data_IF_040346853904
#
_entry.id   IF_040346853904
#
_cell.length_a   1.000
_cell.length_b   1.000
_cell.length_c   1.000
_cell.angle_alpha   90.00
_cell.angle_beta   90.00
_cell.angle_gamma   90.00
#
_symmetry.space_group_name_H-M   'P 1'
#
loop_
_entity.id
_entity.type
_entity.pdbx_description
1 polymer ?
#
# COMPACT_ATOMS: atom_id res chain seq x y z
N UNK A 1 -7.20 2.89 -13.68
CA UNK A 1 -5.55 3.59 -14.48
C UNK A 1 -5.85 4.86 -14.56
N UNK A 2 -5.15 5.63 -14.46
CA UNK A 2 -5.30 6.93 -15.29
C UNK A 2 -4.01 6.75 -16.04
N UNK A 3 -4.31 6.97 -16.99
CA UNK A 3 -3.33 6.65 -18.28
C UNK A 3 -2.43 7.97 -18.62
N UNK A 4 -2.61 8.73 -17.81
CA UNK A 4 -1.66 10.50 -17.79
C UNK A 4 -0.69 9.94 -16.32
N UNK A 5 -0.93 9.11 -15.04
CA UNK A 5 0.23 8.91 -14.51
C UNK A 5 1.37 8.00 -14.71
N UNK A 6 2.10 8.03 -13.78
CA UNK A 6 3.30 7.31 -14.13
C UNK A 6 2.81 5.47 -13.75
N UNK A 7 3.58 4.39 -13.99
CA UNK A 7 3.82 3.16 -13.75
C UNK A 7 3.42 2.81 -12.50
N UNK A 8 4.48 3.92 -11.64
CA UNK A 8 4.90 3.86 -10.24
C UNK A 8 3.14 4.27 -9.35
N UNK A 9 2.46 4.77 -9.89
CA UNK A 9 1.40 5.28 -8.80
C UNK A 9 0.14 4.45 -9.16
N UNK A 10 0.03 3.85 -10.67
CA UNK A 10 -0.85 3.27 -10.91
C UNK A 10 -0.68 2.30 -10.30
N UNK A 11 0.50 1.27 -10.32
CA UNK A 11 0.95 -0.01 -9.30
C UNK A 11 0.60 0.08 -8.20
N UNK A 12 1.06 1.22 -7.21
CA UNK A 12 1.02 1.33 -5.82
C UNK A 12 0.06 1.29 -5.17
N UNK A 13 -0.81 2.25 -5.99
CA UNK A 13 -1.88 3.72 -5.42
C UNK A 13 -3.20 3.45 -6.14
N UNK A 14 -3.44 2.03 -7.18
CA UNK A 14 -4.95 2.29 -7.36
C UNK A 14 -4.73 0.20 -7.75
N UNK A 15 -3.69 -0.68 -8.07
CA UNK A 15 -3.70 -2.08 -8.50
C UNK A 15 -2.98 -2.96 -7.00
N UNK A 16 -2.54 -2.36 -6.36
CA UNK A 16 -1.91 -3.26 -5.17
C UNK A 16 -3.09 -2.93 -4.48
N UNK A 17 -3.90 -1.74 -3.79
CA UNK A 17 -4.54 -1.63 -2.97
C UNK A 17 -6.49 -2.60 -3.27
N UNK A 18 -6.51 -2.13 -4.63
CA UNK A 18 -7.83 -2.99 -5.31
C UNK A 18 -7.39 -4.20 -4.90
N UNK A 19 -6.48 -4.78 -5.39
CA UNK A 19 -5.94 -6.22 -5.26
C UNK A 19 -5.72 -6.75 -4.32
N UNK A 20 -5.26 -6.11 -2.75
CA UNK A 20 -5.76 -6.52 -2.26
C UNK A 20 -6.90 -6.76 -1.21
N UNK A 21 -7.76 -5.85 -1.59
CA UNK A 21 -8.89 -5.34 -0.42
C UNK A 21 -10.38 -6.44 -1.58
N UNK A 22 -9.99 -6.94 -2.90
CA UNK A 22 -11.15 -7.38 -3.60
C UNK A 22 -10.71 -8.85 -2.98
N UNK A 23 -9.01 -9.35 -3.13
CA UNK A 23 -8.66 -10.79 -2.88
C UNK A 23 -7.67 -11.06 -2.11
N UNK A 24 -8.05 -10.35 -0.39
CA UNK A 24 -7.11 -10.57 0.25
C UNK A 24 -6.18 -11.91 0.49
N UNK A 25 -7.32 -12.65 1.03
CA UNK A 25 -6.62 -14.30 1.23
C UNK A 25 -5.27 -14.25 0.11
N UNK A 26 -5.97 -14.17 -0.84
CA UNK A 26 -5.19 -14.54 -2.41
C UNK A 26 -3.75 -13.93 -2.52
N UNK A 27 -4.23 -12.42 -1.93
CA UNK A 27 -3.20 -11.81 -2.58
C UNK A 27 -2.04 -12.14 -1.13
N UNK A 28 -2.23 -12.73 0.04
CA UNK A 28 -1.44 -12.96 0.89
C UNK A 28 -1.32 -14.35 0.75
N UNK A 29 -1.88 -15.41 0.31
CA UNK A 29 -1.65 -16.75 -0.52
C UNK A 29 -0.24 -16.48 -1.37
N UNK A 30 -0.39 -15.66 -2.32
CA UNK A 30 0.58 -15.61 -3.27
C UNK A 30 1.97 -14.48 -2.69
N UNK A 31 1.68 -13.50 -1.91
CA UNK A 31 2.51 -12.79 -1.79
C UNK A 31 3.38 -13.58 -0.78
N UNK A 32 2.58 -14.76 0.13
CA UNK A 32 3.95 -15.83 0.97
C UNK A 32 4.47 -16.85 0.46
N UNK A 33 3.67 -17.08 -0.74
CA UNK A 33 4.53 -18.38 -1.71
C UNK A 33 5.54 -17.79 -2.75
N UNK A 34 5.61 -16.62 -3.51
CA UNK A 34 6.30 -15.90 -4.62
C UNK A 34 6.76 -14.64 -4.45
N UNK A 35 6.47 -14.30 -3.39
CA UNK A 35 7.06 -13.34 -2.87
C UNK A 35 7.27 -12.06 -3.76
N UNK A 36 8.35 -11.26 -4.08
CA UNK A 36 9.09 -10.36 -4.64
C UNK A 36 8.63 -10.97 -6.50
N UNK A 37 8.76 -11.96 -6.59
CA UNK A 37 8.12 -12.41 -8.00
C UNK A 37 6.27 -12.11 -8.38
N UNK A 38 5.39 -12.26 -7.30
CA UNK A 38 4.30 -11.97 -7.45
C UNK A 38 4.33 -10.47 -7.96
N UNK A 39 4.93 -9.69 -6.68
CA UNK A 39 4.79 -7.99 -7.08
C UNK A 39 4.96 -7.47 -8.68
N UNK A 40 6.46 -8.19 -8.95
CA UNK A 40 6.85 -7.92 -9.80
C UNK A 40 6.09 -8.18 -11.25
N UNK A 41 5.24 -9.50 -11.53
CA UNK A 41 4.47 -9.52 -12.56
C UNK A 41 3.47 -8.76 -12.14
N UNK A 42 2.87 -8.07 -11.06
CA UNK A 42 1.90 -6.89 -11.25
C UNK A 42 2.32 -5.91 -11.54
N UNK A 43 3.60 -5.50 -11.21
CA UNK A 43 4.23 -4.41 -11.93
C UNK A 43 4.42 -4.08 -13.32
N UNK A 44 5.35 -5.39 -14.17
CA UNK A 44 4.73 -5.79 -15.11
C UNK A 44 3.31 -6.30 -16.15
N UNK A 45 2.46 -6.43 -15.27
CA UNK A 45 1.15 -6.45 -15.75
C UNK A 45 0.32 -5.04 -15.94
N UNK A 46 1.14 -3.99 -15.11
CA UNK A 46 0.45 -2.32 -15.28
C UNK A 46 1.01 -1.84 -16.22
N UNK A 47 2.27 -2.41 -16.24
CA UNK A 47 3.13 -1.58 -17.53
C UNK A 47 2.71 -1.99 -18.61
N UNK A 48 2.25 -3.20 -19.27
CA UNK A 48 2.22 -3.16 -19.84
C UNK A 48 0.98 -2.92 -20.78
N UNK A 49 0.01 -2.20 -19.84
CA UNK A 49 -1.33 -1.35 -20.46
C UNK A 49 -0.88 -0.17 -20.75
N UNK A 50 0.83 0.23 -20.34
CA UNK A 50 0.71 2.10 -20.61
C UNK A 50 2.07 1.70 -21.67
N UNK A 51 2.31 3.07 -22.46
CA UNK A 51 3.09 3.54 -23.26
C UNK A 51 4.27 2.96 -22.67
N UNK A 52 5.01 2.70 -24.06
CA UNK A 52 6.62 1.98 -23.53
C UNK A 52 7.57 2.52 -22.99
N UNK A 53 7.49 4.52 -22.64
CA UNK A 53 8.24 5.04 -22.57
C UNK A 53 7.81 5.04 -21.15
N UNK A 54 6.56 4.72 -20.78
CA UNK A 54 6.39 4.79 -19.42
C UNK A 54 6.85 3.37 -18.43
N UNK A 55 7.31 2.41 -18.98
CA UNK A 55 7.51 1.01 -18.87
C UNK A 55 8.88 1.61 -17.42
N UNK A 56 8.86 1.62 -16.21
CA UNK A 56 10.50 1.21 -15.78
C UNK A 56 10.29 0.20 -14.75
N UNK A 57 11.80 -0.14 -14.94
CA UNK A 57 12.26 -1.59 -13.73
C UNK A 57 11.78 -1.16 -12.49
N UNK A 58 11.59 -2.69 -11.91
CA UNK A 58 10.81 -2.76 -10.65
C UNK A 58 12.11 -2.86 -9.55
N UNK A 59 13.16 -2.24 -9.86
CA UNK A 59 13.87 -1.99 -8.84
C UNK A 59 14.01 -1.14 -7.83
N UNK A 60 14.62 -2.10 -6.65
CA UNK A 60 14.02 -1.34 -5.03
C UNK A 60 12.86 -2.04 -4.38
N UNK A 61 11.58 -2.81 -5.18
CA UNK A 61 10.54 -3.25 -4.92
C UNK A 61 10.59 -4.78 -3.85
N UNK A 62 10.83 -4.53 -2.79
CA UNK A 62 10.60 -5.49 -1.71
C UNK A 62 9.61 -5.26 -0.32
N UNK A 63 9.07 -6.64 0.06
CA UNK A 63 8.17 -6.34 1.19
C UNK A 63 8.50 -7.18 2.09
N UNK A 64 7.66 -6.74 3.33
CA UNK A 64 8.10 -7.52 4.83
C UNK A 64 6.45 -8.34 5.36
N UNK A 65 6.55 -8.71 5.86
CA UNK A 65 5.17 -9.40 6.77
C UNK A 65 5.67 -9.65 8.24
N UNK A 66 4.63 -8.69 8.61
CA UNK A 66 4.84 -8.83 10.50
C UNK A 66 3.48 -9.47 10.80
N UNK A 67 3.47 -10.62 11.91
CA UNK A 67 2.43 -10.91 12.16
C UNK A 67 2.38 -9.68 13.52
N UNK A 68 0.86 -9.51 13.34
CA UNK A 68 0.39 -8.67 15.01
C UNK A 68 0.02 -8.96 16.14
N UNK A 69 -0.68 -9.97 15.57
CA UNK A 69 -1.76 -11.22 16.29
C UNK A 69 -2.14 -12.45 15.52
N UNK A 70 -3.21 -12.73 16.41
CA UNK A 70 -2.93 -14.38 15.76
C UNK A 70 -3.87 -14.63 14.31
N UNK A 71 -4.35 -13.22 14.58
CA UNK A 71 -5.52 -13.20 12.91
C UNK A 71 -4.75 -12.10 11.92
N UNK A 72 -3.94 -11.22 12.60
CA UNK A 72 -3.62 -10.01 11.83
C UNK A 72 -2.89 -9.58 11.48
N UNK A 73 -2.27 -9.91 9.65
CA UNK A 73 -0.53 -9.52 9.60
C UNK A 73 -0.43 -8.26 9.32
N UNK A 74 0.35 -7.65 9.34
CA UNK A 74 0.92 -6.47 8.78
C UNK A 74 1.94 -7.01 7.37
N UNK A 75 1.54 -6.11 6.69
CA UNK A 75 2.36 -6.21 5.36
C UNK A 75 3.18 -4.92 4.95
N UNK A 76 4.35 -4.71 4.78
CA UNK A 76 4.69 -3.34 4.27
C UNK A 76 5.41 -3.90 2.71
N UNK A 77 4.94 -2.73 1.84
CA UNK A 77 5.80 -3.12 0.70
C UNK A 77 6.69 -1.47 0.36
N UNK A 78 7.92 -1.86 -0.09
CA UNK A 78 8.77 -0.69 -0.06
C UNK A 78 8.88 -0.60 -1.69
N UNK A 79 8.21 0.38 -2.58
CA UNK A 79 8.40 0.75 -4.15
C UNK A 79 9.75 1.23 -4.08
N UNK A 80 9.79 1.30 -5.63
CA UNK A 80 11.27 2.17 -6.53
C UNK A 80 11.05 3.25 -5.61
N UNK A 81 12.35 4.17 -5.53
CA UNK A 81 12.83 5.47 -4.86
C UNK A 81 11.28 6.22 -5.96
N UNK A 82 10.42 6.78 -5.76
CA UNK A 82 9.48 8.19 -5.96
C UNK A 82 10.48 8.99 -7.55
N UNK A 83 10.37 9.52 -8.03
CA UNK A 83 10.72 10.37 -9.10
C UNK A 83 9.56 11.36 -9.09
N UNK A 84 8.61 11.07 -9.14
CA UNK A 84 6.80 12.15 -8.92
C UNK A 84 6.39 12.10 -8.30
N UNK A 85 5.21 13.59 -8.17
CA UNK A 85 5.16 13.65 -7.25
C UNK A 85 4.23 12.82 -6.77
N UNK A 86 3.66 12.27 -6.05
CA UNK A 86 1.89 11.43 -5.92
C UNK A 86 2.89 10.01 -5.50
N UNK A 87 4.16 9.85 -6.09
CA UNK A 87 4.39 8.47 -6.26
C UNK A 87 4.55 7.88 -5.00
N UNK A 88 4.16 6.07 -4.73
CA UNK A 88 4.82 6.02 -3.18
C UNK A 88 6.12 5.49 -2.62
N UNK A 89 6.41 5.64 -1.59
CA UNK A 89 7.53 5.13 -0.70
C UNK A 89 7.25 3.82 -0.34
N UNK A 90 6.46 3.63 0.46
CA UNK A 90 5.73 2.49 1.18
C UNK A 90 4.14 2.46 1.26
N UNK A 91 3.76 0.90 1.04
CA UNK A 91 2.48 0.59 1.36
C UNK A 91 2.60 -0.32 2.59
N UNK A 92 1.11 0.12 3.25
CA UNK A 92 1.31 -0.91 4.42
C UNK A 92 -0.20 -1.70 4.30
N UNK A 93 -0.49 -2.98 4.30
CA UNK A 93 -1.60 -3.79 4.17
C UNK A 93 -1.27 -4.26 5.73
N UNK A 94 -3.29 -4.03 6.11
CA UNK A 94 -3.23 -5.08 7.20
C UNK A 94 -4.39 -6.08 6.97
N UNK A 95 -3.95 -7.23 6.99
CA UNK A 95 -4.77 -8.01 6.23
C UNK A 95 -5.53 -8.93 7.80
N UNK A 96 -6.91 -9.29 7.72
CA UNK A 96 -7.51 -9.55 8.90
C UNK A 96 -8.17 -10.75 8.44
N UNK A 97 -8.70 -12.11 8.85
CA UNK A 97 -9.72 -12.87 8.48
C UNK A 97 -10.71 -12.21 7.83
N UNK A 98 -11.37 -12.27 7.05
CA UNK A 98 -12.64 -11.91 6.34
C UNK A 98 -13.84 -12.13 7.13
N UNK A 99 -14.40 -11.35 7.48
CA UNK A 99 -15.52 -11.20 8.41
C UNK A 99 -17.11 -11.28 7.44
N UNK A 100 -18.01 -12.26 7.44
CA UNK A 100 -19.03 -11.79 6.83
C UNK A 100 -20.45 -12.18 7.70
N UNK A 101 -21.59 -10.89 7.65
CA UNK A 101 -22.44 -10.95 8.42
C UNK A 101 -23.96 -11.72 7.53
N UNK A 102 -24.35 -12.45 7.94
CA UNK A 102 -25.29 -12.77 6.55
C UNK A 102 -24.58 -13.10 5.28
N UNK A 103 -25.64 -12.87 4.31
CA UNK A 103 -24.67 -12.47 2.93
C UNK A 103 -23.52 -11.55 2.38
N UNK A 104 -23.36 -10.83 3.09
CA UNK A 104 -22.62 -8.89 2.91
C UNK A 104 -21.19 -9.21 3.46
N UNK A 105 -20.55 -9.11 2.77
CA UNK A 105 -18.57 -9.25 3.73
C UNK A 105 -18.75 -7.79 3.95
N UNK A 106 -18.10 -7.95 5.15
CA UNK A 106 -17.54 -6.29 6.02
C UNK A 106 -15.73 -6.53 5.56
N UNK A 107 -15.71 -5.46 5.11
CA UNK A 107 -14.14 -5.00 4.57
C UNK A 107 -13.27 -5.03 5.80
N UNK A 108 -12.85 -5.48 6.37
CA UNK A 108 -12.35 -5.70 7.77
C UNK A 108 -10.69 -5.07 7.63
N UNK A 109 -10.13 -5.26 5.81
CA UNK A 109 -8.70 -4.78 5.68
C UNK A 109 -8.53 -3.53 6.15
N UNK A 110 -7.32 -2.93 5.88
CA UNK A 110 -6.92 -1.39 6.08
C UNK A 110 -5.55 -1.12 5.37
N UNK A 111 -5.80 -0.13 4.02
CA UNK A 111 -4.13 -0.04 3.37
C UNK A 111 -4.00 1.14 3.81
N UNK A 112 -2.57 1.78 3.89
CA UNK A 112 -1.69 3.04 3.99
C UNK A 112 -0.82 2.86 2.97
N UNK A 113 -0.72 4.47 2.66
CA UNK A 113 0.39 4.58 2.15
C UNK A 113 1.38 5.96 2.20
N UNK A 114 2.64 6.39 2.30
CA UNK A 114 3.32 7.48 2.25
C UNK A 114 3.91 7.23 0.97
N UNK A 115 3.43 8.50 0.64
CA UNK A 115 3.83 9.21 -0.74
C UNK A 115 4.31 10.33 -0.61
N UNK A 116 4.83 10.84 -1.77
CA UNK A 116 5.92 12.29 -2.19
C UNK A 116 4.78 12.93 -1.95
N UNK A 117 5.27 14.30 -1.97
CA UNK A 117 4.10 15.36 -2.18
C UNK A 117 5.20 16.29 -2.17
N UNK A 118 5.02 16.81 -3.11
CA UNK A 118 5.63 18.55 -3.74
C UNK A 118 5.36 19.68 -3.58
N UNK A 119 4.10 19.67 -3.20
CA UNK A 119 3.39 20.24 -2.55
C UNK A 119 3.11 21.03 -0.97
N UNK A 120 4.11 19.86 -0.47
CA UNK A 120 4.12 20.07 1.17
C UNK A 120 5.54 20.75 1.59
N UNK A 121 5.70 21.56 2.71
CA UNK A 121 5.92 22.77 3.03
C UNK A 121 7.12 22.36 3.97
N UNK A 122 6.87 21.05 4.74
CA UNK A 122 7.79 20.15 5.68
C UNK A 122 8.57 19.37 4.56
N UNK A 123 10.03 19.31 5.55
CA UNK A 123 11.33 19.08 5.00
C UNK A 123 11.36 17.75 4.33
N UNK A 124 10.69 16.71 4.81
CA UNK A 124 10.79 15.40 3.67
C UNK A 124 10.00 15.43 2.65
N UNK A 125 8.76 16.36 2.25
CA UNK A 125 7.80 16.16 1.18
C UNK A 125 7.56 15.17 1.54
N UNK A 126 6.88 14.23 1.95
CA UNK A 126 5.71 12.93 2.32
C UNK A 126 4.46 13.61 2.95
N UNK A 127 3.56 12.91 2.21
CA UNK A 127 2.44 12.55 2.77
C UNK A 127 2.11 11.36 3.38
N UNK A 128 1.38 11.14 4.03
CA UNK A 128 0.66 9.80 5.08
C UNK A 128 -0.58 9.30 5.25
N UNK A 129 -1.26 8.70 4.43
CA UNK A 129 -2.73 8.38 4.33
C UNK A 129 -2.92 7.00 4.26
N UNK A 130 -4.27 7.33 4.28
CA UNK A 130 -5.31 5.83 3.99
C UNK A 130 -5.75 5.68 2.62
N UNK A 131 -5.33 4.09 2.01
CA UNK A 131 -5.55 3.63 0.51
C UNK A 131 -7.32 2.85 0.75
N UNK A 132 -8.02 3.48 0.35
CA UNK A 132 -9.79 3.24 -0.10
C UNK A 132 -9.87 1.74 -0.79
N UNK A 133 -10.88 1.29 -0.56
CA UNK A 133 -10.44 0.17 -1.77
C UNK A 133 -11.07 0.16 -3.10
N UNK A 134 -11.59 1.35 -3.26
CA UNK A 134 -11.37 2.54 -4.51
C UNK A 134 -10.33 2.95 -4.88
N UNK A 135 -9.09 2.90 -4.82
CA UNK A 135 -7.92 3.25 -5.20
C UNK A 135 -8.04 5.18 -4.00
N UNK A 136 -8.92 5.34 -3.58
CA UNK A 136 -8.74 6.59 -3.31
C UNK A 136 -8.07 7.20 -2.14
N UNK A 137 -6.65 8.17 -2.09
CA UNK A 137 -5.74 8.20 -1.24
C UNK A 137 -6.66 9.65 -0.12
N UNK A 138 -6.54 9.40 1.29
CA UNK A 138 -6.81 9.91 2.07
C UNK A 138 -5.71 10.61 2.91
N UNK A 139 -5.39 11.95 2.81
CA UNK A 139 -4.73 12.76 4.11
C UNK A 139 -4.89 12.24 5.65
N UNK A 140 -3.39 11.92 6.11
CA UNK A 140 -4.01 11.86 7.36
C UNK A 140 -2.78 12.46 8.31
N UNK A 141 -1.46 13.14 7.52
CA UNK A 141 -0.09 13.07 7.94
C UNK A 141 0.70 13.69 7.23
N UNK A 142 1.50 14.69 7.17
CA UNK A 142 2.47 15.49 6.13
C UNK A 142 4.31 15.31 7.17
N UNK A 143 5.11 15.15 6.36
CA UNK A 143 6.13 15.39 6.61
C UNK A 143 7.12 14.28 7.56
N UNK A 144 6.48 12.75 6.96
CA UNK A 144 7.24 11.91 7.87
C UNK A 144 8.65 11.45 7.09
N UNK A 145 9.83 11.00 7.72
CA UNK A 145 10.36 11.14 7.01
C UNK A 145 10.26 9.18 6.49
N UNK A 146 11.10 9.60 5.27
CA UNK A 146 10.70 7.87 4.40
C UNK A 146 11.75 7.22 4.85
N UNK A 147 11.64 6.39 5.89
CA UNK A 147 12.49 5.33 5.83
C UNK A 147 11.31 4.35 6.29
N UNK A 148 11.36 3.09 6.18
CA UNK A 148 10.63 1.77 6.88
C UNK A 148 10.17 2.26 7.86
N UNK A 149 10.95 2.22 8.76
CA UNK A 149 10.72 2.05 10.48
C UNK A 149 9.87 3.30 10.58
N UNK A 150 10.21 4.56 10.21
CA UNK A 150 9.07 5.28 10.59
C UNK A 150 7.50 5.33 9.85
N UNK A 151 7.64 5.10 8.87
CA UNK A 151 6.05 4.65 8.27
C UNK A 151 5.66 2.96 9.54
N UNK A 152 6.07 1.69 9.57
CA UNK A 152 5.88 1.14 10.15
C UNK A 152 5.52 1.55 11.71
N UNK A 153 6.24 2.38 12.51
CA UNK A 153 5.78 2.95 13.53
C UNK A 153 4.42 3.45 13.66
N UNK A 154 4.38 4.44 12.76
CA UNK A 154 2.89 5.17 12.46
C UNK A 154 1.48 4.39 12.15
N UNK A 155 2.07 3.21 11.29
CA UNK A 155 1.16 2.44 10.69
C UNK A 155 0.33 1.62 12.33
N UNK A 156 1.80 0.97 13.21
CA UNK A 156 0.96 0.70 14.30
C UNK A 156 0.59 1.26 15.09
N UNK A 157 0.84 2.59 14.91
CA UNK A 157 0.31 3.56 16.20
C UNK A 157 -1.43 3.95 15.17
N UNK A 158 -1.69 4.59 14.34
CA UNK A 158 -2.99 4.18 13.90
C UNK A 158 -3.71 3.06 14.16
N UNK A 159 -3.30 1.88 13.93
CA UNK A 159 -3.89 0.42 14.49
C UNK A 159 -4.22 0.69 15.68
N UNK A 160 -3.45 0.93 16.62
CA UNK A 160 -3.70 0.12 18.33
C UNK A 160 -4.47 1.57 19.19
N UNK A 161 -4.76 2.80 18.45
CA UNK A 161 -6.04 3.63 19.05
C UNK A 161 -7.28 2.79 18.52
N UNK A 162 -7.16 2.53 17.33
CA UNK A 162 -8.75 1.89 17.10
C UNK A 162 -9.07 0.31 18.04
N UNK A 163 -7.91 -0.43 18.73
CA UNK A 163 -8.47 -0.87 19.87
C UNK A 163 -8.80 -0.79 20.87
N UNK A 164 -8.37 0.93 21.46
CA UNK A 164 -8.42 1.52 22.61
C UNK A 164 -9.92 2.39 22.84
N UNK A 165 -10.14 2.46 21.37
CA UNK A 165 -12.12 3.09 21.23
C UNK A 165 -12.73 1.84 21.96
N UNK A 166 -12.58 0.77 22.21
CA UNK A 166 -13.61 -0.23 22.03
C UNK A 166 -13.71 -1.17 23.34
N UNK A 167 -12.63 -0.89 24.83
CA UNK A 167 -12.91 -1.28 25.65
C UNK A 167 -13.57 -0.46 27.10
#
# INVERSE_FOLDING_TARGET
MEKNKSLHYNFGMEALPVLFHSQTNQFMKYLDKDGVKFLQFWWNHVGDRLPQEKRLSSGGLSYEIEQLDSKTKLVIITLPTPKENEEPYFLGFIAKPERRFLWVRIPTTTAFALIRDDSCKEEHKTSFGYLTPSGNYRLRGVGLTPTKQDFKRIVKSKIQTKKAWWK
#
